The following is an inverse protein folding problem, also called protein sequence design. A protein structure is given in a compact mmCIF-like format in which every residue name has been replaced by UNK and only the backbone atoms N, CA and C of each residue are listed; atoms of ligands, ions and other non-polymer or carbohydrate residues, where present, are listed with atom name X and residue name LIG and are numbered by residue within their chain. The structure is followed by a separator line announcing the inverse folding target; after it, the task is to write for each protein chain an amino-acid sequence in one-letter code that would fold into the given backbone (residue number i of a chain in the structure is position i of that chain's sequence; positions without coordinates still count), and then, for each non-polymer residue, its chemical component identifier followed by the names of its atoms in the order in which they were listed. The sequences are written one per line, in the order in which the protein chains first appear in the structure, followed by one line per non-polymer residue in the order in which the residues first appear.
data_IF_262533324995
#
_entry.id   IF_262533324995
#
_cell.length_a   1.000
_cell.length_b   1.000
_cell.length_c   1.000
_cell.angle_alpha   90.00
_cell.angle_beta   90.00
_cell.angle_gamma   90.00
#
_symmetry.space_group_name_H-M   'P 1'
#
loop_
_entity.id
_entity.type
_entity.pdbx_description
1 polymer ?
#
# COMPACT_ATOMS: atom_id res chain seq x y z
N UNK A 1 -48.48 48.43 57.31
CA UNK A 1 -47.86 48.77 56.89
C UNK A 1 -48.60 47.32 55.67
N UNK A 2 -49.07 47.30 54.41
CA UNK A 2 -49.07 46.27 53.76
C UNK A 2 -48.01 46.11 52.31
N UNK A 3 -47.90 45.06 52.06
CA UNK A 3 -47.22 45.29 50.67
C UNK A 3 -47.43 44.39 49.80
N UNK A 4 -47.32 45.35 48.54
CA UNK A 4 -48.43 44.69 47.19
C UNK A 4 -47.94 43.78 46.92
N UNK A 5 -49.13 42.95 46.28
CA UNK A 5 -49.13 41.13 45.71
C UNK A 5 -48.30 41.31 44.53
N UNK A 6 -47.64 42.07 43.61
CA UNK A 6 -47.51 42.04 42.29
C UNK A 6 -45.98 41.70 42.15
N UNK A 7 -45.30 41.44 42.79
CA UNK A 7 -43.49 41.10 43.01
C UNK A 7 -43.58 39.19 42.39
N UNK A 8 -44.88 38.89 41.96
CA UNK A 8 -44.32 37.51 41.51
C UNK A 8 -43.79 37.26 40.00
N UNK A 9 -42.90 37.60 39.63
CA UNK A 9 -42.33 37.21 38.15
C UNK A 9 -42.13 35.87 38.10
N UNK A 10 -43.14 34.92 37.06
CA UNK A 10 -42.61 33.68 37.04
C UNK A 10 -42.40 33.62 36.54
N UNK A 11 -40.84 33.17 36.66
CA UNK A 11 -39.94 32.88 35.45
C UNK A 11 -40.15 31.18 34.81
N UNK A 12 -40.26 31.52 33.89
CA UNK A 12 -40.78 29.78 33.19
C UNK A 12 -39.58 29.35 33.00
N UNK A 13 -40.16 28.23 34.10
CA UNK A 13 -38.93 26.81 34.45
C UNK A 13 -38.60 26.10 33.07
N UNK A 14 -38.09 26.12 32.15
CA UNK A 14 -37.73 25.28 30.98
C UNK A 14 -37.64 24.36 31.66
N UNK A 15 -38.29 23.22 31.27
CA UNK A 15 -38.25 21.79 32.07
C UNK A 15 -36.87 21.41 31.32
N UNK A 16 -35.87 21.27 31.42
CA UNK A 16 -34.69 20.35 30.98
C UNK A 16 -35.15 18.87 31.48
N UNK A 17 -35.82 17.90 30.08
CA UNK A 17 -35.80 16.73 30.17
C UNK A 17 -34.77 16.08 30.02
N UNK A 18 -34.45 15.63 30.88
CA UNK A 18 -32.91 15.04 31.05
C UNK A 18 -33.04 13.43 30.61
N UNK A 19 -32.36 12.68 29.57
CA UNK A 19 -32.13 12.02 29.10
C UNK A 19 -32.71 10.76 29.61
N UNK A 20 -33.45 10.04 29.03
CA UNK A 20 -34.40 8.40 29.98
C UNK A 20 -32.95 7.85 29.68
N UNK A 21 -33.03 6.63 30.67
CA UNK A 21 -32.12 5.61 30.94
C UNK A 21 -32.60 4.54 29.30
N UNK A 22 -33.67 4.47 29.08
CA UNK A 22 -34.56 3.76 28.42
C UNK A 22 -33.87 4.42 26.85
N UNK A 23 -33.91 5.78 26.79
CA UNK A 23 -33.36 6.25 25.50
C UNK A 23 -31.90 6.12 25.01
N UNK A 24 -30.96 6.37 26.23
CA UNK A 24 -29.54 5.43 26.55
C UNK A 24 -29.66 4.08 25.70
N UNK A 25 -30.19 3.33 26.62
CA UNK A 25 -30.37 1.74 25.97
C UNK A 25 -30.06 1.28 24.64
N UNK A 26 -31.67 2.34 23.87
CA UNK A 26 -31.83 2.05 22.33
C UNK A 26 -30.88 2.96 21.52
N UNK A 27 -30.30 3.84 21.83
CA UNK A 27 -28.86 4.51 21.44
C UNK A 27 -27.65 3.83 21.34
N UNK A 28 -27.29 3.02 22.74
CA UNK A 28 -26.26 1.84 22.18
C UNK A 28 -26.23 0.64 21.61
N UNK A 29 -28.01 0.33 21.75
CA UNK A 29 -28.38 -0.64 20.61
C UNK A 29 -28.05 -0.43 19.21
N UNK A 30 -28.55 0.43 18.89
CA UNK A 30 -28.61 1.12 17.57
C UNK A 30 -26.99 1.62 17.32
N UNK A 31 -26.26 1.91 18.12
CA UNK A 31 -24.58 2.25 17.94
C UNK A 31 -23.57 0.37 17.66
N UNK A 32 -24.17 -0.13 18.36
CA UNK A 32 -23.45 -1.32 18.16
C UNK A 32 -23.85 -2.31 16.92
N UNK A 33 -25.41 -1.48 16.14
CA UNK A 33 -25.66 -2.57 15.36
C UNK A 33 -25.05 -1.81 13.89
N UNK A 34 -25.16 -0.69 14.17
CA UNK A 34 -24.11 0.12 13.22
C UNK A 34 -22.72 -0.65 12.79
N UNK A 35 -22.12 -0.62 14.29
CA UNK A 35 -20.77 -0.51 14.33
C UNK A 35 -20.49 -2.62 13.76
N UNK A 36 -21.63 -3.15 14.29
CA UNK A 36 -21.47 -4.51 13.55
C UNK A 36 -21.53 -4.37 11.83
N UNK A 37 -22.31 -3.92 11.43
CA UNK A 37 -22.09 -3.79 10.10
C UNK A 37 -21.39 -2.99 9.28
N UNK A 38 -20.53 -1.82 10.29
CA UNK A 38 -19.19 -1.20 9.81
C UNK A 38 -18.05 -2.11 9.83
N UNK A 39 -17.93 -2.79 10.77
CA UNK A 39 -16.97 -3.62 10.71
C UNK A 39 -16.82 -4.85 9.95
N UNK A 40 -18.18 -5.55 9.35
CA UNK A 40 -18.11 -6.30 8.30
C UNK A 40 -17.78 -6.21 6.94
N UNK A 41 -17.70 -4.42 6.88
CA UNK A 41 -17.23 -4.26 5.59
C UNK A 41 -16.32 -3.37 5.43
N UNK A 42 -15.33 -2.67 6.47
CA UNK A 42 -14.58 -2.59 7.02
C UNK A 42 -13.48 -2.73 6.59
N UNK A 43 -13.37 -3.92 7.36
CA UNK A 43 -12.34 -5.63 7.11
C UNK A 43 -11.57 -5.27 5.54
N UNK A 44 -12.22 -6.59 4.83
CA UNK A 44 -11.99 -6.50 3.58
C UNK A 44 -11.45 -4.87 2.82
N UNK A 45 -12.10 -3.98 3.04
CA UNK A 45 -11.59 -2.82 2.41
C UNK A 45 -10.14 -2.48 2.79
N UNK A 46 -9.34 -3.05 3.89
CA UNK A 46 -8.21 -2.77 4.40
C UNK A 46 -7.03 -3.61 3.24
N UNK A 47 -7.53 -4.83 3.11
CA UNK A 47 -6.68 -5.53 2.01
C UNK A 47 -6.55 -5.26 0.75
N UNK A 48 -7.68 -4.54 0.49
CA UNK A 48 -7.73 -4.07 -0.92
C UNK A 48 -7.54 -2.38 -1.25
N UNK A 49 -7.79 -1.44 0.13
CA UNK A 49 -6.44 -0.50 0.06
C UNK A 49 -4.63 -0.65 0.22
N UNK A 50 -4.36 -1.86 0.86
CA UNK A 50 -3.32 -2.16 0.42
C UNK A 50 -2.68 -2.61 -0.57
N UNK A 51 -3.57 -3.56 -1.45
CA UNK A 51 -3.34 -3.94 -2.58
C UNK A 51 -3.16 -2.59 -3.17
N UNK A 52 -3.90 -1.74 -3.31
CA UNK A 52 -4.11 -0.52 -4.37
C UNK A 52 -2.49 0.27 -3.61
N UNK A 53 -2.33 0.42 -2.61
CA UNK A 53 -1.01 1.30 -2.71
C UNK A 53 0.01 0.60 -3.11
N UNK A 54 0.62 -0.87 -3.09
CA UNK A 54 1.53 -1.44 -3.46
C UNK A 54 1.36 -1.52 -5.26
N UNK A 55 0.26 -1.68 -5.37
CA UNK A 55 0.43 -1.14 -7.31
C UNK A 55 0.80 0.14 -7.18
N UNK A 56 0.32 0.78 -7.19
CA UNK A 56 0.18 2.36 -7.32
C UNK A 56 2.12 2.67 -7.28
N UNK A 57 2.67 2.40 -5.96
CA UNK A 57 3.95 1.98 -5.60
C UNK A 57 4.48 1.37 -6.83
N UNK A 58 4.33 0.39 -7.37
CA UNK A 58 5.42 -0.35 -8.33
C UNK A 58 5.03 0.16 -9.54
N UNK A 59 3.75 0.75 -10.08
CA UNK A 59 3.66 1.81 -11.30
C UNK A 59 4.25 2.55 -11.29
N UNK A 60 4.70 3.72 -9.89
CA UNK A 60 5.37 4.92 -9.91
C UNK A 60 6.55 4.47 -10.35
N UNK A 61 7.33 3.72 -9.44
CA UNK A 61 8.58 2.86 -9.84
C UNK A 61 8.96 2.26 -11.42
N UNK A 62 8.15 2.05 -11.98
CA UNK A 62 8.25 1.49 -13.34
C UNK A 62 8.33 2.78 -14.32
N UNK A 63 7.12 3.72 -14.06
CA UNK A 63 7.30 4.88 -14.59
C UNK A 63 8.67 5.88 -14.51
N UNK A 64 9.47 6.16 -13.05
CA UNK A 64 10.26 6.49 -13.15
C UNK A 64 11.74 5.88 -13.62
N UNK A 65 11.60 4.61 -13.43
CA UNK A 65 12.68 3.59 -14.38
C UNK A 65 13.09 3.89 -15.73
N UNK A 66 11.58 4.22 -16.49
CA UNK A 66 11.36 4.17 -17.57
C UNK A 66 11.93 5.90 -18.21
N UNK A 67 11.73 6.58 -17.48
CA UNK A 67 11.95 7.76 -17.59
C UNK A 67 13.31 8.48 -17.45
N UNK A 68 14.14 7.41 -16.34
CA UNK A 68 15.49 7.46 -16.20
C UNK A 68 16.07 6.96 -17.49
N UNK A 69 15.85 5.74 -17.68
CA UNK A 69 16.30 5.22 -18.69
C UNK A 69 16.82 6.16 -20.45
N UNK A 70 15.58 6.68 -20.73
CA UNK A 70 14.96 7.89 -21.82
C UNK A 70 16.05 9.36 -21.42
N UNK A 71 16.38 9.98 -20.13
CA UNK A 71 17.33 10.63 -19.59
C UNK A 71 18.73 10.03 -20.47
N UNK A 72 19.06 8.92 -20.05
CA UNK A 72 20.07 8.65 -19.97
C UNK A 72 20.65 7.82 -21.68
N UNK A 73 19.91 7.89 -22.55
CA UNK A 73 19.74 7.51 -23.96
C UNK A 73 19.92 8.89 -24.52
N UNK A 74 19.21 9.76 -24.12
CA UNK A 74 19.06 11.10 -24.53
C UNK A 74 20.87 11.58 -24.12
N UNK A 75 21.57 11.36 -23.45
CA UNK A 75 22.62 11.56 -22.92
C UNK A 75 24.13 11.07 -23.35
N UNK A 76 23.65 10.06 -24.27
CA UNK A 76 24.40 9.16 -24.59
C UNK A 76 25.05 8.23 -23.74
N UNK A 77 24.56 8.25 -22.59
CA UNK A 77 25.26 7.39 -21.38
C UNK A 77 24.80 6.29 -20.91
N UNK A 78 24.69 5.36 -21.87
CA UNK A 78 24.10 3.89 -22.04
C UNK A 78 25.10 3.26 -21.36
N UNK A 79 26.62 3.18 -21.26
CA UNK A 79 27.04 2.66 -20.09
C UNK A 79 26.84 2.75 -18.34
N UNK A 80 26.36 4.01 -18.27
CA UNK A 80 26.23 4.18 -16.97
C UNK A 80 24.36 3.42 -16.80
N UNK A 81 23.79 3.37 -17.05
CA UNK A 81 22.37 2.39 -17.55
C UNK A 81 22.50 1.09 -16.58
N UNK A 82 24.08 0.43 -17.19
CA UNK A 82 24.18 -0.55 -16.39
C UNK A 82 24.62 -0.42 -14.61
N UNK A 83 24.44 0.28 -14.30
CA UNK A 83 24.82 0.84 -12.63
C UNK A 83 23.46 0.84 -12.02
N UNK A 84 22.51 0.58 -12.84
CA UNK A 84 21.07 0.96 -12.09
C UNK A 84 20.39 -0.49 -12.09
N UNK A 85 21.41 -1.50 -12.87
CA UNK A 85 20.93 -2.96 -12.73
C UNK A 85 20.98 -3.47 -11.13
N UNK A 86 20.31 -3.87 -10.90
CA UNK A 86 19.86 -4.31 -9.02
C UNK A 86 20.19 -3.07 -8.17
N UNK A 87 20.45 -2.12 -8.51
CA UNK A 87 20.10 -0.96 -7.69
C UNK A 87 18.80 -0.69 -6.80
N UNK A 88 18.61 0.47 -6.49
CA UNK A 88 17.94 0.80 -5.09
C UNK A 88 16.81 1.28 -5.88
N UNK A 89 15.33 0.60 -6.69
CA UNK A 89 14.54 1.54 -7.30
C UNK A 89 13.62 2.88 -6.42
N UNK A 90 13.95 3.11 -5.22
CA UNK A 90 13.61 4.13 -4.42
C UNK A 90 13.99 5.61 -4.45
N UNK A 91 15.68 5.30 -4.84
CA UNK A 91 16.32 6.58 -5.16
C UNK A 91 15.92 7.10 -6.46
N UNK A 92 14.97 6.32 -7.40
CA UNK A 92 14.35 7.02 -8.70
C UNK A 92 12.92 8.02 -8.64
N UNK A 93 12.68 8.12 -7.44
CA UNK A 93 11.64 8.14 -6.64
C UNK A 93 11.50 9.67 -6.20
N UNK A 94 11.15 11.08 -6.70
CA UNK A 94 10.81 12.06 -6.21
C UNK A 94 10.79 11.93 -4.78
N UNK A 95 9.72 11.65 -4.73
CA UNK A 95 9.19 11.21 -3.14
C UNK A 95 9.03 9.88 -2.78
N UNK A 96 9.93 8.84 -1.33
CA UNK A 96 9.76 7.84 -1.46
C UNK A 96 8.54 7.71 -0.52
N UNK A 97 7.64 6.55 -1.06
CA UNK A 97 6.77 5.75 -0.16
C UNK A 97 6.69 5.81 0.83
N UNK A 98 5.41 6.34 1.96
CA UNK A 98 4.93 6.29 3.39
C UNK A 98 5.46 4.58 3.69
N UNK A 99 6.20 4.43 4.61
CA UNK A 99 6.57 3.21 5.02
C UNK A 99 8.41 2.58 4.52
N UNK A 100 8.61 3.38 3.82
CA UNK A 100 9.90 2.79 3.03
C UNK A 100 10.89 3.33 4.43
N UNK A 101 11.57 2.15 4.77
CA UNK A 101 12.68 1.64 6.11
C UNK A 101 14.18 2.00 5.28
N UNK A 102 14.67 2.29 4.34
CA UNK A 102 15.55 2.31 3.69
C UNK A 102 16.23 1.29 2.99
N UNK A 103 18.10 1.08 3.55
CA UNK A 103 17.96 -0.25 3.10
C UNK A 103 18.92 -1.36 3.74
N UNK A 104 18.66 -1.98 4.05
CA UNK A 104 18.79 -3.03 5.37
C UNK A 104 20.20 -4.21 4.39
N UNK A 105 20.85 -4.53 5.49
CA UNK A 105 22.01 -5.73 4.78
C UNK A 105 21.64 -6.91 4.79
N UNK A 106 20.74 -7.63 5.20
CA UNK A 106 20.05 -8.32 5.15
C UNK A 106 18.44 -8.84 6.06
N UNK A 107 17.78 -9.33 4.67
CA UNK A 107 15.99 -9.13 5.71
C UNK A 107 16.09 -10.06 6.36
N UNK A 108 16.92 -11.10 6.94
CA UNK A 108 16.59 -12.31 7.89
C UNK A 108 17.20 -12.09 9.27
N UNK A 109 17.77 -11.02 9.38
CA UNK A 109 18.08 -10.17 10.90
C UNK A 109 17.43 -9.23 11.20
N UNK A 110 17.08 -8.65 10.23
CA UNK A 110 16.10 -7.15 10.55
C UNK A 110 14.62 -7.38 11.21
N UNK A 111 14.42 -6.77 12.34
CA UNK A 111 13.16 -6.42 12.33
C UNK A 111 12.19 -5.39 12.02
N UNK A 112 11.47 -5.82 10.51
CA UNK A 112 11.00 -4.81 9.51
C UNK A 112 9.15 -4.99 10.46
N UNK A 113 8.99 -3.83 10.54
CA UNK A 113 7.25 -3.47 10.70
C UNK A 113 6.54 -4.26 9.49
N UNK A 114 5.61 -4.69 9.40
CA UNK A 114 4.34 -5.25 8.45
C UNK A 114 4.21 -3.71 7.58
N UNK A 115 3.47 -3.58 6.45
CA UNK A 115 3.43 -2.76 5.77
C UNK A 115 4.61 -1.63 5.56
N UNK A 116 5.76 -2.30 5.24
CA UNK A 116 6.41 -1.59 5.34
C UNK A 116 7.76 -2.45 4.01
N UNK A 117 8.26 -1.01 3.46
CA UNK A 117 9.28 -1.29 2.34
C UNK A 117 10.41 -1.07 3.17
N UNK A 118 11.42 -2.35 2.24
CA UNK A 118 12.86 -1.94 2.20
C UNK A 118 13.79 -2.83 1.02
N UNK A 119 14.63 -2.35 1.10
CA UNK A 119 15.86 -2.52 -0.03
C UNK A 119 16.86 -3.81 0.21
N UNK A 120 17.14 -4.64 0.59
CA UNK A 120 17.46 -6.06 1.26
C UNK A 120 19.05 -6.09 0.04
N UNK A 121 19.96 -5.71 0.75
CA UNK A 121 21.09 -5.33 0.06
C UNK A 121 22.08 -6.55 -0.04
N UNK A 122 21.44 -7.38 0.34
CA UNK A 122 22.29 -9.47 0.27
C UNK A 122 21.76 -9.58 -0.97
N UNK A 123 20.55 -9.43 -1.43
CA UNK A 123 19.71 -10.33 -2.63
C UNK A 123 19.28 -9.18 -3.57
N UNK A 124 19.72 -8.01 -3.31
CA UNK A 124 19.65 -6.57 -4.25
C UNK A 124 18.26 -6.48 -4.23
N UNK A 125 16.99 -6.78 -3.60
CA UNK A 125 15.53 -6.75 -3.85
C UNK A 125 14.80 -5.79 -3.38
N UNK A 126 13.85 -5.23 -4.11
CA UNK A 126 12.95 -4.36 -2.99
C UNK A 126 12.02 -5.43 -2.61
N UNK A 127 11.98 -5.26 -1.31
CA UNK A 127 10.58 -5.92 -0.66
C UNK A 127 9.93 -5.30 0.08
N UNK A 128 8.42 -5.73 -0.13
CA UNK A 128 7.20 -5.40 0.97
C UNK A 128 6.96 -6.17 1.46
N UNK A 129 6.87 -5.85 3.11
CA UNK A 129 6.33 -6.99 4.34
C UNK A 129 4.80 -6.81 3.97
N UNK A 130 3.81 -7.70 3.79
CA UNK A 130 2.31 -7.27 3.70
C UNK A 130 1.76 -7.17 5.01
N UNK A 131 1.33 -6.55 5.14
CA UNK A 131 0.61 -5.71 6.67
C UNK A 131 -0.63 -6.88 6.94
N UNK A 132 -1.48 -7.14 5.99
CA UNK A 132 -2.31 -7.68 6.24
C UNK A 132 -2.71 -8.77 5.46
N UNK A 133 -2.06 -10.26 5.32
CA UNK A 133 -1.90 -11.49 4.42
C UNK A 133 -3.03 -12.34 4.43
N UNK A 134 -3.90 -11.66 5.86
CA UNK A 134 -5.08 -12.60 5.52
C UNK A 134 -6.19 -12.65 4.56
N UNK A 135 -6.15 -11.12 4.12
CA UNK A 135 -6.91 -10.57 2.53
C UNK A 135 -6.11 -10.82 1.19
N UNK A 136 -5.52 -11.82 1.53
CA UNK A 136 -4.29 -12.30 0.03
C UNK A 136 -5.69 -13.56 -0.38
N UNK A 137 -6.33 -13.31 -1.64
CA UNK A 137 -6.75 -14.71 -2.37
C UNK A 137 -5.94 -15.85 -2.19
N UNK A 138 -4.79 -15.89 -2.49
CA UNK A 138 -4.02 -16.97 -1.71
C UNK A 138 -2.37 -16.58 -1.15
N UNK A 139 -2.57 -16.97 0.21
CA UNK A 139 -1.45 -17.06 1.28
C UNK A 139 -0.21 -17.67 0.33
N UNK A 140 0.89 -16.54 0.04
CA UNK A 140 1.72 -17.50 -0.42
C UNK A 140 2.53 -17.97 0.59
N UNK A 141 2.89 -19.31 0.42
CA UNK A 141 3.61 -20.25 1.56
C UNK A 141 4.94 -19.79 1.78
N UNK A 142 4.33 -19.02 3.35
CA UNK A 142 5.72 -18.30 3.93
C UNK A 142 5.35 -16.83 5.29
N UNK A 143 5.98 -17.47 6.30
CA UNK A 143 5.47 -16.37 7.37
C UNK A 143 6.70 -15.62 7.56
N UNK A 144 7.31 -14.65 7.44
CA UNK A 144 6.27 -13.48 6.96
C UNK A 144 5.83 -13.85 5.57
N UNK A 145 4.39 -13.19 5.03
CA UNK A 145 4.30 -13.20 3.45
C UNK A 145 5.07 -11.57 3.11
N UNK A 146 6.55 -11.71 2.38
CA UNK A 146 6.87 -10.63 1.28
C UNK A 146 6.47 -10.81 0.00
N UNK A 147 6.45 -9.67 -0.72
CA UNK A 147 6.59 -9.21 -2.10
C UNK A 147 7.94 -8.74 -2.79
N UNK A 148 8.26 -9.01 -3.37
CA UNK A 148 9.92 -8.98 -4.07
C UNK A 148 10.06 -8.55 -5.28
N UNK A 149 10.90 -7.70 -5.65
CA UNK A 149 11.01 -6.74 -7.03
C UNK A 149 12.54 -6.75 -7.08
N UNK A 150 12.72 -6.62 -8.27
CA UNK A 150 14.29 -6.52 -8.57
C UNK A 150 14.63 -5.50 -9.88
N UNK A 151 15.16 -4.87 -10.07
CA UNK A 151 15.35 -3.97 -11.02
C UNK A 151 16.52 -4.45 -12.09
N UNK A 152 15.87 -5.13 -13.39
CA UNK A 152 16.85 -5.96 -14.53
C UNK A 152 17.07 -4.80 -15.30
N UNK A 153 18.24 -5.05 -16.00
CA UNK A 153 18.54 -4.48 -17.40
C UNK A 153 17.61 -5.60 -18.81
N UNK A 154 17.10 -5.31 -19.53
CA UNK A 154 16.46 -5.58 -20.29
C UNK A 154 17.39 -5.17 -21.78
N UNK A 155 18.61 -6.14 -22.28
CA UNK A 155 19.00 -5.73 -23.76
C UNK A 155 18.90 -7.10 -24.59
N UNK A 156 19.28 -6.47 -25.33
CA UNK A 156 19.63 -7.41 -26.66
C UNK A 156 20.71 -7.73 -26.99
N UNK A 157 21.24 -9.02 -26.42
CA UNK A 157 22.58 -9.63 -26.30
C UNK A 157 22.45 -10.19 -28.05
N UNK A 158 23.86 -8.91 -28.70
CA UNK A 158 24.52 -9.16 -29.62
C UNK A 158 25.61 -10.20 -29.89
N UNK A 159 26.51 -10.10 -29.29
CA UNK A 159 27.70 -10.52 -29.04
C UNK A 159 27.71 -12.08 -28.40
N UNK A 160 26.46 -12.45 -27.57
CA UNK A 160 26.37 -13.34 -27.51
C UNK A 160 27.22 -13.68 -25.76
N UNK A 161 27.00 -13.37 -25.38
CA UNK A 161 28.00 -13.07 -24.23
C UNK A 161 27.62 -13.08 -22.85
N UNK A 162 26.17 -12.76 -22.62
CA UNK A 162 25.30 -12.81 -21.39
C UNK A 162 25.39 -11.84 -20.66
N UNK A 163 26.32 -10.59 -21.19
CA UNK A 163 26.52 -9.35 -20.01
C UNK A 163 26.24 -8.31 -21.18
N UNK A 164 25.71 -7.11 -20.32
CA UNK A 164 25.41 -5.77 -21.34
C UNK A 164 27.09 -5.32 -21.97
N UNK A 165 26.98 -5.13 -23.02
CA UNK A 165 28.09 -4.20 -23.16
C UNK A 165 27.13 -2.97 -24.64
N UNK A 166 27.20 -1.57 -24.04
CA UNK A 166 27.12 -0.59 -24.85
C UNK A 166 27.40 -0.57 -26.09
N UNK A 167 28.68 -0.89 -26.16
CA UNK A 167 29.19 -1.08 -27.88
C UNK A 167 28.76 -1.91 -28.67
N UNK A 168 28.17 -2.72 -27.91
CA UNK A 168 27.73 -4.31 -28.73
C UNK A 168 26.33 -4.46 -28.72
N UNK A 169 25.71 -4.29 -27.66
CA UNK A 169 24.68 -4.64 -27.44
C UNK A 169 23.54 -3.46 -27.48
N UNK A 170 22.20 -3.81 -27.94
CA UNK A 170 21.02 -2.97 -27.43
C UNK A 170 20.18 -2.95 -26.86
N UNK A 171 20.35 -1.98 -25.64
CA UNK A 171 19.46 -1.67 -24.93
C UNK A 171 18.16 -1.97 -25.07
N UNK A 172 16.81 -2.50 -24.33
CA UNK A 172 15.99 -2.75 -24.89
C UNK A 172 15.09 -1.69 -23.59
N UNK A 173 15.83 -2.29 -22.83
CA UNK A 173 14.93 -0.99 -21.43
C UNK A 173 15.39 -1.37 -20.05
N UNK A 174 15.05 -0.69 -19.05
CA UNK A 174 14.89 -1.56 -17.50
C UNK A 174 13.95 -1.81 -16.86
N UNK A 175 13.24 -2.75 -16.38
CA UNK A 175 12.25 -3.44 -15.91
C UNK A 175 12.50 -3.84 -14.68
N UNK A 176 11.39 -3.12 -13.66
CA UNK A 176 11.12 -3.93 -12.28
C UNK A 176 10.12 -5.36 -12.63
N UNK A 177 11.09 -6.72 -11.98
CA UNK A 177 10.54 -7.99 -12.45
C UNK A 177 10.21 -8.46 -11.20
N UNK A 178 9.18 -8.76 -11.17
CA UNK A 178 8.33 -9.31 -10.01
C UNK A 178 9.23 -10.82 -9.50
N UNK A 179 10.08 -10.96 -8.68
CA UNK A 179 10.66 -12.30 -8.52
C UNK A 179 9.89 -13.43 -7.74
N UNK A 180 9.24 -12.75 -7.28
CA UNK A 180 7.73 -14.26 -6.34
C UNK A 180 6.76 -13.52 -7.05
N UNK A 181 6.13 -14.82 -7.60
CA UNK A 181 4.34 -13.98 -7.82
C UNK A 181 3.28 -13.91 -7.11
N UNK A 182 3.19 -13.64 -6.15
CA UNK A 182 2.01 -13.27 -4.66
C UNK A 182 1.26 -12.25 -6.17
N UNK A 183 0.19 -12.65 -6.51
CA UNK A 183 -0.93 -11.66 -7.22
C UNK A 183 -1.49 -11.37 -5.92
N UNK A 184 -1.50 -10.61 -5.74
CA UNK A 184 -3.35 -9.76 -5.17
C UNK A 184 -4.40 -9.85 -6.18
N UNK A 185 -5.08 -10.69 -5.58
CA UNK A 185 -6.12 -11.00 -6.46
C UNK A 185 -6.90 -9.73 -7.04
N UNK A 186 -7.32 -9.89 -8.57
CA UNK A 186 -8.05 -8.86 -8.78
C UNK A 186 -9.52 -8.07 -8.17
N UNK A 187 -9.14 -7.04 -7.95
CA UNK A 187 -10.32 -6.39 -6.83
C UNK A 187 -11.73 -6.92 -7.86
N UNK A 188 -11.73 -7.26 -8.91
CA UNK A 188 -13.17 -7.38 -9.24
C UNK A 188 -13.21 -9.44 -9.09
N UNK A 189 -12.61 -9.82 -8.45
CA UNK A 189 -12.85 -11.49 -8.75
C UNK A 189 -13.09 -11.78 -7.02
N UNK A 190 -13.16 -10.00 -5.80
CA UNK A 190 -13.38 -10.12 -4.83
C UNK A 190 -15.00 -9.70 -4.66
N UNK A 191 -15.92 -9.40 -5.71
CA UNK A 191 -17.17 -8.98 -5.59
C UNK A 191 -17.90 -10.27 -5.08
N UNK A 192 -18.74 -10.53 -3.91
CA UNK A 192 -19.61 -11.65 -3.71
C UNK A 192 -20.52 -11.55 -4.64
N UNK A 193 -20.74 -13.13 -4.99
CA UNK A 193 -21.61 -13.80 -6.50
C UNK A 193 -22.71 -13.60 -5.49
N UNK A 194 -23.11 -12.40 -4.87
CA UNK A 194 -24.32 -12.06 -4.53
C UNK A 194 -25.82 -11.82 -5.03
N UNK A 195 -25.26 -10.98 -6.17
CA UNK A 195 -26.12 -10.37 -6.95
C UNK A 195 -26.53 -11.39 -8.75
N UNK A 196 -26.74 -12.33 -8.34
CA UNK A 196 -26.80 -13.52 -9.38
C UNK A 196 -27.77 -14.62 -8.78
N UNK A 197 -28.97 -14.35 -8.64
CA UNK A 197 -30.13 -14.85 -8.38
C UNK A 197 -31.20 -14.48 -10.06
N UNK A 198 -31.38 -15.51 -10.56
CA UNK A 198 -32.34 -15.79 -11.46
C UNK A 198 -33.82 -15.35 -11.26
#
# INVERSE_FOLDING_TARGET
MAVPRWAEVSTPSSEQSGFTLFELIIVIVLVGLLFLIASWRLLPLRGDAEAAHVANTVGALRSALGLEVTERIVEDSLESAAELDRGNPMDLLAQVPAGYIGEVPSAGDADIPAGSWYYDQSTRQLRYRVRFPQYLAHQPQGDPVELSWQVRLRYLDNDGDERYNAQADSLRGIALEAMDNPQWPDPEDNIPEVLETP
#
